data_IF_556972832142
#
_entry.id   IF_556972832142
#
_cell.length_a   1.000
_cell.length_b   1.000
_cell.length_c   1.000
_cell.angle_alpha   90.00
_cell.angle_beta   90.00
_cell.angle_gamma   90.00
#
_symmetry.space_group_name_H-M   'P 1'
#
loop_
_entity.id
_entity.type
_entity.pdbx_description
1 polymer ?
#
# COMPACT_ATOMS: atom_id res chain seq x y z
N UNK A 1 8.34 -25.60 12.16
CA UNK A 1 7.56 -25.95 13.23
C UNK A 1 6.37 -25.51 13.41
N UNK A 2 5.03 -25.34 12.27
CA UNK A 2 4.34 -24.45 12.28
C UNK A 2 3.15 -25.64 11.58
N UNK A 3 3.82 -26.56 11.30
CA UNK A 3 2.70 -28.03 11.13
C UNK A 3 1.48 -28.13 12.14
N UNK A 4 2.14 -27.80 13.26
CA UNK A 4 1.39 -28.72 14.66
C UNK A 4 -0.31 -28.42 14.86
N UNK A 5 0.04 -27.47 14.52
CA UNK A 5 -1.78 -26.84 14.68
C UNK A 5 -2.42 -26.22 13.28
N UNK A 6 -2.41 -27.03 12.50
CA UNK A 6 -3.59 -26.76 11.33
C UNK A 6 -4.57 -27.84 11.89
N UNK A 7 -5.98 -27.81 11.45
CA UNK A 7 -7.27 -28.50 11.34
C UNK A 7 -7.83 -28.27 10.26
N UNK A 8 -8.18 -29.28 9.36
CA UNK A 8 -9.36 -29.07 8.34
C UNK A 8 -10.58 -28.40 8.76
N UNK A 9 -10.87 -27.90 7.76
CA UNK A 9 -12.48 -27.51 8.01
C UNK A 9 -13.36 -28.30 6.87
N UNK A 10 -13.61 -29.65 7.06
CA UNK A 10 -13.80 -30.43 6.20
C UNK A 10 -15.53 -29.65 5.97
N UNK A 11 -16.55 -28.92 6.02
CA UNK A 11 -17.67 -28.56 5.44
C UNK A 11 -16.84 -27.05 4.07
N UNK A 12 -15.76 -26.83 4.23
CA UNK A 12 -15.24 -25.70 3.14
C UNK A 12 -13.80 -26.10 2.49
N UNK A 13 -14.02 -25.89 1.07
CA UNK A 13 -13.26 -26.14 0.40
C UNK A 13 -12.35 -24.63 -0.26
N UNK A 14 -11.30 -24.86 -0.93
CA UNK A 14 -10.48 -23.54 -1.30
C UNK A 14 -9.56 -24.42 -2.47
N UNK A 15 -9.63 -23.78 -3.75
CA UNK A 15 -9.71 -23.94 -5.03
C UNK A 15 -9.01 -22.61 -6.24
N UNK A 16 -8.51 -23.18 -7.40
CA UNK A 16 -8.44 -22.37 -8.68
C UNK A 16 -8.76 -23.16 -9.67
N UNK A 17 -9.38 -22.40 -10.76
CA UNK A 17 -10.14 -22.62 -11.84
C UNK A 17 -9.07 -22.21 -12.44
N UNK A 18 -8.12 -23.08 -13.66
CA UNK A 18 -7.36 -22.86 -14.52
C UNK A 18 -8.08 -23.08 -15.66
N UNK A 19 -7.67 -22.00 -16.84
CA UNK A 19 -8.41 -21.58 -18.06
C UNK A 19 -7.19 -21.79 -19.55
N UNK A 20 -7.50 -22.93 -19.99
CA UNK A 20 -6.84 -23.60 -21.36
C UNK A 20 -6.43 -22.55 -22.42
N UNK A 21 -6.66 -21.41 -22.35
CA UNK A 21 -6.89 -20.45 -23.66
C UNK A 21 -5.75 -18.85 -23.03
N UNK A 22 -5.62 -18.31 -24.03
CA UNK A 22 -4.32 -17.09 -23.75
C UNK A 22 -5.59 -15.79 -23.99
N UNK A 23 -6.73 -16.08 -24.59
CA UNK A 23 -7.49 -15.37 -24.92
C UNK A 23 -9.31 -15.87 -23.85
N UNK A 24 -9.61 -15.34 -22.75
CA UNK A 24 -10.43 -15.18 -21.68
C UNK A 24 -11.38 -14.61 -21.80
N UNK A 25 -12.61 -14.71 -22.24
CA UNK A 25 -13.82 -13.66 -21.90
C UNK A 25 -14.48 -13.68 -20.76
N UNK A 26 -13.83 -12.66 -19.90
CA UNK A 26 -13.93 -12.17 -18.74
C UNK A 26 -15.71 -12.26 -18.40
N UNK A 27 -16.26 -11.55 -19.57
CA UNK A 27 -17.96 -11.39 -19.43
C UNK A 27 -18.85 -12.77 -19.42
N UNK A 28 -18.01 -13.77 -19.62
CA UNK A 28 -18.83 -15.45 -19.68
C UNK A 28 -18.36 -15.63 -18.46
N UNK A 29 -17.27 -15.60 -17.68
CA UNK A 29 -16.42 -16.05 -16.43
C UNK A 29 -17.23 -15.42 -15.16
N UNK A 30 -17.48 -14.03 -15.75
CA UNK A 30 -18.44 -13.09 -14.69
C UNK A 30 -19.94 -13.33 -14.52
N UNK A 31 -20.41 -14.02 -15.44
CA UNK A 31 -21.88 -14.46 -15.81
C UNK A 31 -21.92 -15.47 -15.34
N UNK A 32 -20.86 -16.76 -15.57
CA UNK A 32 -20.70 -18.29 -15.03
C UNK A 32 -20.53 -18.34 -13.06
N UNK A 33 -19.90 -17.07 -12.94
CA UNK A 33 -19.85 -16.80 -11.06
C UNK A 33 -20.92 -16.54 -10.92
N UNK A 34 -21.96 -15.49 -11.49
CA UNK A 34 -23.10 -14.56 -10.91
C UNK A 34 -23.96 -16.27 -10.93
N UNK A 35 -24.61 -16.61 -12.24
CA UNK A 35 -25.32 -18.05 -12.01
C UNK A 35 -24.89 -18.75 -10.73
N UNK A 36 -23.69 -19.35 -10.81
CA UNK A 36 -23.36 -20.32 -9.43
C UNK A 36 -23.99 -19.31 -8.37
N UNK A 37 -23.74 -18.27 -8.18
CA UNK A 37 -24.10 -17.38 -6.93
C UNK A 37 -25.53 -17.71 -6.31
N UNK A 38 -25.98 -17.26 -7.86
CA UNK A 38 -27.66 -17.17 -8.14
C UNK A 38 -28.72 -18.47 -7.88
N UNK A 39 -27.67 -19.90 -8.47
CA UNK A 39 -28.26 -20.97 -8.14
C UNK A 39 -28.06 -21.26 -6.63
N UNK A 40 -27.77 -20.56 -5.79
CA UNK A 40 -27.81 -20.65 -4.36
C UNK A 40 -26.12 -21.35 -3.83
N UNK A 41 -25.11 -21.99 -4.46
CA UNK A 41 -23.90 -22.20 -4.37
C UNK A 41 -23.15 -21.14 -3.43
N UNK A 42 -22.80 -21.87 -1.95
CA UNK A 42 -22.25 -20.48 -1.06
C UNK A 42 -20.56 -20.51 -1.87
N UNK A 43 -20.25 -19.70 -2.78
CA UNK A 43 -19.08 -19.56 -3.33
C UNK A 43 -18.82 -18.18 -3.06
N UNK A 44 -17.38 -18.37 -2.54
CA UNK A 44 -16.76 -16.72 -2.88
C UNK A 44 -15.63 -16.69 -3.88
N UNK A 45 -16.09 -16.30 -5.49
CA UNK A 45 -14.73 -15.83 -5.93
C UNK A 45 -13.31 -14.62 -5.65
N UNK A 46 -12.13 -14.90 -5.87
CA UNK A 46 -10.89 -14.15 -5.73
C UNK A 46 -11.07 -13.87 -7.08
N UNK A 47 -9.91 -13.18 -7.01
CA UNK A 47 -9.29 -12.13 -7.91
C UNK A 47 -8.40 -13.10 -9.26
N UNK A 48 -9.05 -12.98 -10.54
CA UNK A 48 -7.98 -13.65 -11.34
C UNK A 48 -6.90 -13.08 -11.47
N UNK A 49 -5.75 -14.10 -11.46
CA UNK A 49 -4.05 -13.74 -12.17
C UNK A 49 -3.35 -14.86 -12.53
N UNK A 50 -2.47 -14.16 -13.39
CA UNK A 50 -1.52 -15.65 -14.30
C UNK A 50 -0.71 -16.06 -13.47
N UNK A 51 -0.51 -17.66 -13.26
CA UNK A 51 0.29 -18.53 -12.80
C UNK A 51 0.78 -19.21 -13.68
N UNK A 52 2.22 -19.21 -14.08
CA UNK A 52 2.89 -20.11 -14.84
C UNK A 52 2.47 -20.09 -16.53
N UNK A 53 1.70 -18.90 -16.74
CA UNK A 53 0.97 -18.39 -18.22
C UNK A 53 0.28 -18.76 -18.19
N UNK A 54 -0.61 -19.00 -17.30
CA UNK A 54 -1.87 -19.34 -17.45
C UNK A 54 -2.87 -18.85 -16.68
N UNK A 55 -4.18 -18.48 -16.84
CA UNK A 55 -4.67 -17.26 -15.63
C UNK A 55 -5.40 -18.28 -15.35
N UNK A 56 -5.92 -17.99 -13.72
CA UNK A 56 -6.18 -18.77 -12.68
C UNK A 56 -7.31 -17.96 -12.00
N UNK A 57 -8.22 -18.63 -11.68
CA UNK A 57 -9.31 -17.93 -10.37
C UNK A 57 -9.50 -18.72 -9.54
N UNK A 58 -8.56 -17.86 -8.46
CA UNK A 58 -9.26 -18.40 -6.83
C UNK A 58 -11.18 -18.17 -6.42
N UNK A 59 -10.87 -19.70 -5.78
CA UNK A 59 -12.02 -19.26 -5.26
C UNK A 59 -12.27 -20.33 -3.47
N UNK A 60 -13.20 -19.86 -2.80
CA UNK A 60 -13.13 -20.78 -1.65
C UNK A 60 -14.60 -20.58 -1.53
N UNK A 61 -15.33 -21.96 -1.43
CA UNK A 61 -16.67 -22.81 -1.19
C UNK A 61 -17.01 -23.66 -0.31
N UNK A 62 -18.50 -23.92 -0.16
CA UNK A 62 -18.59 -24.73 0.94
C UNK A 62 -18.13 -26.30 -0.05
N UNK A 63 -18.13 -27.60 0.37
CA UNK A 63 -17.49 -28.68 -0.09
C UNK A 63 -19.06 -29.21 -0.97
N UNK A 64 -20.04 -28.93 -0.48
CA UNK A 64 -21.43 -28.86 -1.58
C UNK A 64 -21.37 -27.95 -2.86
N UNK A 65 -20.71 -27.28 -2.90
CA UNK A 65 -20.67 -26.59 -4.48
C UNK A 65 -19.40 -26.85 -5.65
N UNK A 66 -18.75 -27.63 -5.00
CA UNK A 66 -17.82 -28.19 -5.76
C UNK A 66 -18.07 -28.79 -6.84
N UNK A 67 -19.42 -29.74 -6.99
CA UNK A 67 -19.46 -30.13 -8.28
C UNK A 67 -20.30 -29.16 -9.69
N UNK A 68 -20.92 -28.13 -8.34
CA UNK A 68 -21.62 -27.09 -9.37
C UNK A 68 -20.75 -25.96 -10.19
N UNK A 69 -19.56 -25.79 -9.53
CA UNK A 69 -18.28 -25.10 -9.83
C UNK A 69 -17.70 -25.84 -11.11
N UNK A 70 -17.72 -27.09 -10.77
CA UNK A 70 -16.99 -28.24 -12.17
C UNK A 70 -17.67 -28.60 -13.60
N UNK A 71 -19.02 -28.39 -13.14
CA UNK A 71 -19.92 -28.20 -14.04
C UNK A 71 -20.06 -26.79 -14.79
N UNK A 72 -19.86 -26.48 -14.11
CA UNK A 72 -20.00 -24.79 -14.58
C UNK A 72 -18.93 -24.13 -15.92
N UNK A 73 -17.97 -24.65 -14.91
CA UNK A 73 -16.30 -24.58 -15.67
C UNK A 73 -15.96 -25.76 -16.42
N UNK A 74 -16.95 -26.28 -17.12
CA UNK A 74 -16.58 -27.71 -18.05
C UNK A 74 -15.29 -27.24 -18.95
N UNK A 75 -14.31 -27.76 -19.12
CA UNK A 75 -13.23 -27.82 -20.01
C UNK A 75 -12.15 -26.70 -19.20
N UNK A 76 -12.38 -26.40 -18.30
CA UNK A 76 -11.36 -25.84 -17.26
C UNK A 76 -10.56 -26.76 -16.50
N UNK A 77 -9.47 -26.66 -15.79
CA UNK A 77 -8.56 -27.48 -14.99
C UNK A 77 -9.37 -26.71 -13.13
N UNK A 78 -9.99 -27.49 -12.80
CA UNK A 78 -10.62 -26.55 -11.52
C UNK A 78 -10.04 -27.81 -10.68
N UNK A 79 -9.01 -27.49 -9.44
CA UNK A 79 -8.36 -27.94 -8.46
C UNK A 79 -9.60 -27.54 -7.19
N UNK A 80 -9.73 -28.38 -5.64
CA UNK A 80 -10.12 -28.02 -4.58
C UNK A 80 -9.60 -28.56 -3.61
N UNK A 81 -8.85 -28.31 -2.82
CA UNK A 81 -8.71 -29.00 -1.45
C UNK A 81 -9.15 -28.36 -0.11
N UNK A 82 -9.18 -28.79 1.30
CA UNK A 82 -9.94 -28.92 2.33
C UNK A 82 -9.35 -27.27 2.92
N UNK A 83 -10.14 -26.74 3.07
CA UNK A 83 -9.97 -25.07 3.81
C UNK A 83 -9.21 -25.45 4.93
N UNK A 84 -7.81 -25.02 5.15
CA UNK A 84 -6.77 -25.65 6.40
C UNK A 84 -6.64 -23.89 7.53
N UNK A 85 -7.36 -24.29 8.36
CA UNK A 85 -7.21 -23.20 9.51
C UNK A 85 -5.64 -23.08 10.16
N UNK A 86 -4.79 -22.58 10.44
CA UNK A 86 -3.91 -21.68 11.42
C UNK A 86 -4.72 -21.39 12.94
N UNK A 87 -4.43 -21.52 13.81
CA UNK A 87 -4.57 -21.15 15.16
C UNK A 87 -4.70 -19.35 14.70
N UNK A 88 -3.47 -18.97 14.54
CA UNK A 88 -2.35 -17.74 14.65
C UNK A 88 -3.11 -17.34 13.19
N UNK A 89 -4.06 -17.39 12.56
CA UNK A 89 -3.98 -17.06 10.97
C UNK A 89 -5.71 -16.62 11.49
N UNK A 90 -6.22 -15.63 11.55
CA UNK A 90 -8.05 -15.40 11.81
C UNK A 90 -8.64 -15.41 10.51
N UNK A 91 -7.90 -15.36 8.94
CA UNK A 91 -8.12 -15.35 7.49
C UNK A 91 -8.94 -16.49 7.08
N UNK A 92 -8.96 -18.18 7.13
CA UNK A 92 -9.75 -18.75 7.22
C UNK A 92 -10.89 -18.58 7.90
N UNK A 93 -11.38 -18.34 9.16
CA UNK A 93 -12.09 -18.42 9.61
C UNK A 93 -13.05 -16.94 8.96
N UNK A 94 -12.50 -16.14 8.69
CA UNK A 94 -13.50 -14.65 7.74
C UNK A 94 -14.12 -14.72 6.67
N UNK A 95 -13.15 -16.40 5.89
CA UNK A 95 -13.51 -16.99 4.44
C UNK A 95 -14.18 -17.27 4.94
N UNK A 96 -14.88 -18.29 6.07
CA UNK A 96 -15.84 -19.25 6.00
C UNK A 96 -17.09 -18.57 6.60
N UNK A 97 -16.87 -17.02 7.08
CA UNK A 97 -17.82 -16.19 7.59
C UNK A 97 -18.49 -15.88 6.30
N UNK A 98 -17.75 -15.14 5.48
CA UNK A 98 -18.02 -14.76 4.47
C UNK A 98 -18.57 -15.12 3.13
N UNK A 99 -18.35 -16.85 3.34
CA UNK A 99 -19.26 -17.82 2.74
C UNK A 99 -20.41 -17.79 2.97
N UNK A 100 -20.80 -18.43 4.10
CA UNK A 100 -21.79 -17.77 4.66
C UNK A 100 -22.80 -17.03 4.54
N UNK A 101 -22.31 -15.75 4.53
CA UNK A 101 -22.77 -14.59 3.88
C UNK A 101 -23.35 -14.45 2.54
N UNK A 102 -23.17 -14.98 2.20
CA UNK A 102 -23.43 -14.85 0.74
C UNK A 102 -24.46 -15.23 0.16
N UNK A 103 -25.69 -13.80 -0.41
CA UNK A 103 -26.88 -13.73 -0.55
C UNK A 103 -27.28 -14.05 -2.01
N UNK A 104 -27.89 -15.17 -2.60
CA UNK A 104 -27.67 -15.67 -3.62
C UNK A 104 -28.61 -14.79 -4.61
N UNK A 105 -29.89 -13.72 -3.62
CA UNK A 105 -30.57 -12.94 -4.63
C UNK A 105 -29.47 -11.78 -4.55
N UNK A 106 -28.83 -10.94 -4.13
CA UNK A 106 -28.49 -10.18 -3.95
C UNK A 106 -26.77 -9.91 -4.57
N UNK A 107 -26.24 -11.01 -4.45
CA UNK A 107 -24.60 -10.50 -4.19
C UNK A 107 -24.44 -11.07 -5.77
N UNK A 108 -24.31 -10.24 -6.47
CA UNK A 108 -23.26 -9.75 -8.00
C UNK A 108 -22.42 -9.85 -7.88
N UNK A 109 -21.50 -10.89 -8.56
CA UNK A 109 -19.70 -10.67 -9.12
C UNK A 109 -19.55 -9.64 -9.99
N UNK A 110 -18.96 -8.54 -9.64
CA UNK A 110 -18.37 -7.54 -9.77
C UNK A 110 -17.42 -8.10 -11.29
N UNK A 111 -17.52 -7.51 -12.65
CA UNK A 111 -16.58 -7.99 -13.99
C UNK A 111 -15.62 -7.49 -13.71
N UNK A 112 -15.26 -6.27 -12.80
CA UNK A 112 -13.76 -5.61 -12.39
C UNK A 112 -13.29 -6.51 -10.89
N UNK A 113 -14.13 -7.22 -10.33
CA UNK A 113 -13.37 -8.02 -9.01
C UNK A 113 -12.87 -9.32 -9.75
N UNK A 114 -13.31 -10.14 -10.86
CA UNK A 114 -13.04 -10.92 -11.31
C UNK A 114 -11.84 -11.12 -12.32
N UNK A 115 -11.31 -9.88 -13.18
CA UNK A 115 -10.75 -9.53 -14.46
C UNK A 115 -8.98 -9.69 -13.73
N UNK A 116 -8.46 -10.42 -14.37
CA UNK A 116 -6.73 -10.29 -13.66
C UNK A 116 -6.69 -8.08 -14.25
N UNK A 117 -5.94 -7.74 -13.33
CA UNK A 117 -5.49 -6.14 -13.22
C UNK A 117 -4.58 -6.46 -14.66
N UNK A 118 -4.71 -5.47 -15.36
CA UNK A 118 -3.70 -5.08 -16.43
C UNK A 118 -2.56 -4.65 -15.74
N UNK A 119 -1.43 -4.86 -16.25
CA UNK A 119 0.08 -4.10 -15.47
C UNK A 119 -0.16 -2.61 -15.08
N UNK A 120 -0.74 -2.16 -15.93
CA UNK A 120 -1.30 -0.64 -15.76
C UNK A 120 -2.30 -0.43 -14.52
N UNK A 121 -3.01 -1.92 -14.56
CA UNK A 121 -4.55 -1.63 -13.09
C UNK A 121 -4.28 -1.63 -11.81
N UNK A 122 -2.88 -1.66 -11.49
CA UNK A 122 -2.52 -1.80 -10.19
C UNK A 122 -1.72 -0.42 -9.46
N UNK A 123 -1.45 0.17 -10.49
CA UNK A 123 -1.21 2.06 -10.06
C UNK A 123 -2.80 3.13 -10.47
N UNK A 124 -3.48 2.28 -11.32
CA UNK A 124 -4.07 3.21 -12.03
C UNK A 124 -5.86 3.21 -11.32
N UNK A 125 -6.08 1.91 -10.05
CA UNK A 125 -7.05 2.26 -9.62
C UNK A 125 -7.24 2.27 -7.88
N UNK A 126 -5.87 2.50 -7.62
CA UNK A 126 -5.32 2.57 -6.24
C UNK A 126 -4.88 3.78 -5.50
N UNK A 127 -4.14 4.62 -6.75
CA UNK A 127 -3.66 6.63 -5.94
C UNK A 127 -4.62 7.25 -6.42
N UNK A 128 -5.56 7.82 -5.48
CA UNK A 128 -6.07 9.03 -6.18
C UNK A 128 -5.19 9.85 -6.52
N UNK A 129 -5.29 10.87 -7.60
CA UNK A 129 -4.72 12.09 -7.71
C UNK A 129 -2.73 12.32 -7.62
N UNK A 130 -2.46 10.71 -7.93
CA UNK A 130 -1.15 10.60 -8.28
C UNK A 130 -0.21 10.08 -9.60
N UNK A 131 -1.34 10.47 -10.43
CA UNK A 131 -0.86 10.03 -11.86
C UNK A 131 0.20 10.14 -12.68
N UNK A 132 0.62 11.45 -11.92
CA UNK A 132 1.71 12.05 -12.60
C UNK A 132 3.09 11.35 -12.10
N UNK A 133 3.24 11.30 -10.94
CA UNK A 133 4.12 10.04 -10.16
C UNK A 133 4.35 8.16 -10.42
N UNK A 134 3.00 8.48 -10.86
CA UNK A 134 2.84 6.87 -11.28
C UNK A 134 3.37 7.05 -12.69
N UNK A 135 2.62 7.43 -13.61
CA UNK A 135 3.33 7.79 -14.73
C UNK A 135 4.87 7.66 -15.19
N UNK A 136 5.24 8.51 -13.93
CA UNK A 136 6.99 8.68 -13.47
C UNK A 136 7.63 7.12 -13.80
N UNK A 137 7.29 6.73 -12.97
CA UNK A 137 7.59 5.48 -12.15
C UNK A 137 7.39 4.74 -13.12
N UNK A 138 6.29 4.33 -13.84
CA UNK A 138 6.03 3.42 -14.77
C UNK A 138 6.80 3.45 -15.97
N UNK A 139 7.04 4.38 -16.37
CA UNK A 139 8.35 5.08 -17.31
C UNK A 139 9.26 4.28 -17.25
N UNK A 140 10.00 4.24 -16.06
CA UNK A 140 11.30 4.09 -14.95
C UNK A 140 11.40 2.40 -15.56
N UNK A 141 10.27 1.57 -15.14
CA UNK A 141 10.04 0.59 -14.76
C UNK A 141 9.97 -0.02 -16.75
N UNK A 142 9.15 0.50 -17.28
CA UNK A 142 8.81 0.04 -18.86
C UNK A 142 10.55 -0.13 -19.71
N UNK A 143 11.30 1.45 -19.19
CA UNK A 143 12.21 1.17 -19.47
C UNK A 143 14.00 -0.08 -19.52
N UNK A 144 13.43 -0.40 -18.15
CA UNK A 144 14.36 -1.27 -17.65
C UNK A 144 13.88 -2.72 -17.96
N UNK A 145 12.35 -3.23 -18.02
CA UNK A 145 11.74 -3.89 -18.91
C UNK A 145 12.03 -4.15 -20.09
N UNK A 146 12.37 -3.34 -21.29
CA UNK A 146 12.84 -3.79 -22.44
C UNK A 146 13.71 -3.36 -22.49
N UNK A 147 14.79 -3.12 -21.87
CA UNK A 147 16.23 -2.33 -21.98
C UNK A 147 17.62 -3.03 -21.35
N UNK A 148 16.88 -3.74 -19.95
CA UNK A 148 17.52 -4.58 -18.82
C UNK A 148 17.94 -3.59 -18.07
N UNK A 149 18.59 -3.93 -16.58
CA UNK A 149 18.79 -2.75 -16.05
C UNK A 149 20.23 -2.01 -15.96
N UNK A 150 20.70 -2.38 -16.75
CA UNK A 150 22.23 -1.54 -17.17
C UNK A 150 21.41 -0.56 -17.92
N UNK A 151 20.53 -0.53 -18.69
CA UNK A 151 20.31 0.84 -19.57
C UNK A 151 19.81 1.61 -18.45
N UNK A 152 19.84 1.72 -17.37
CA UNK A 152 19.74 2.84 -16.34
C UNK A 152 20.83 2.82 -15.14
N UNK A 153 21.60 3.75 -15.14
CA UNK A 153 23.07 4.33 -14.64
C UNK A 153 22.54 3.92 -12.66
N UNK A 154 21.65 4.70 -12.58
CA UNK A 154 21.28 4.33 -11.42
C UNK A 154 19.42 4.22 -11.12
N UNK A 155 19.27 3.33 -10.14
CA UNK A 155 17.94 3.36 -9.82
C UNK A 155 17.48 4.18 -8.62
N UNK A 156 18.50 4.42 -7.51
CA UNK A 156 18.27 5.32 -6.20
C UNK A 156 17.14 6.36 -6.54
N UNK A 157 16.10 6.65 -5.96
CA UNK A 157 15.44 7.86 -5.69
C UNK A 157 15.09 9.00 -4.85
N UNK A 158 14.48 9.92 -5.00
CA UNK A 158 13.94 10.92 -4.34
C UNK A 158 12.70 11.85 -4.20
N UNK A 159 12.35 11.13 -2.86
CA UNK A 159 10.73 11.69 -3.06
C UNK A 159 10.63 12.63 -1.76
N UNK A 160 10.11 13.95 -3.02
CA UNK A 160 10.07 14.77 -2.29
C UNK A 160 8.20 15.47 -2.31
N UNK A 161 8.01 16.00 -0.82
CA UNK A 161 6.34 16.58 -0.95
C UNK A 161 5.88 16.54 0.28
N UNK A 162 4.74 17.02 0.74
CA UNK A 162 3.80 17.31 2.00
C UNK A 162 3.97 15.58 2.65
N UNK A 163 3.34 16.05 4.09
CA UNK A 163 3.25 14.95 4.81
C UNK A 163 1.77 14.12 4.37
N UNK A 164 1.80 13.07 4.22
CA UNK A 164 0.48 12.68 3.33
C UNK A 164 0.41 12.19 2.36
N UNK A 165 1.02 12.66 1.17
CA UNK A 165 1.39 13.20 -0.32
C UNK A 165 1.56 11.92 -0.53
N UNK A 166 1.08 10.54 -0.07
CA UNK A 166 1.42 8.96 -0.75
C UNK A 166 2.63 8.62 -0.69
N UNK A 167 4.08 9.31 -0.40
CA UNK A 167 5.33 9.15 -0.93
C UNK A 167 5.60 7.62 -0.50
N UNK A 168 5.37 7.32 1.14
CA UNK A 168 5.69 5.61 1.44
C UNK A 168 4.47 4.55 0.79
N UNK A 169 3.19 5.00 0.37
CA UNK A 169 2.49 4.25 -0.85
C UNK A 169 2.89 3.93 -1.62
N UNK A 170 3.23 5.03 -2.56
CA UNK A 170 4.04 5.33 -4.33
C UNK A 170 5.18 3.80 -3.84
N UNK A 171 6.12 4.48 -3.18
CA UNK A 171 7.15 2.99 -2.76
C UNK A 171 6.66 1.89 -3.05
N UNK A 172 5.73 1.30 -1.57
CA UNK A 172 5.67 -0.03 -2.00
C UNK A 172 5.09 -0.82 -3.33
N UNK A 173 3.90 0.55 -4.02
CA UNK A 173 3.58 -0.26 -4.83
C UNK A 173 4.82 -0.58 -6.08
N UNK A 174 5.91 0.79 -5.94
CA UNK A 174 6.76 0.52 -6.74
C UNK A 174 7.57 -0.66 -7.01
N UNK A 175 7.51 -1.35 -5.44
CA UNK A 175 8.08 -2.58 -5.12
C UNK A 175 7.53 -4.11 -5.76
N UNK A 176 6.32 -3.62 -5.62
CA UNK A 176 5.36 -5.18 -6.15
C UNK A 176 5.60 -4.80 -7.48
N UNK A 177 5.59 -3.98 -8.36
CA UNK A 177 6.12 -3.69 -9.57
C UNK A 177 7.48 -4.14 -9.97
N UNK A 178 8.56 -3.75 -9.45
CA UNK A 178 9.87 -4.11 -9.66
C UNK A 178 9.95 -5.39 -9.36
N UNK A 179 9.16 -6.48 -8.50
CA UNK A 179 9.47 -7.66 -8.44
C UNK A 179 8.52 -8.14 -9.33
N UNK A 180 7.90 -8.04 -9.49
CA UNK A 180 6.80 -8.49 -10.75
C UNK A 180 7.88 -8.35 -12.06
N UNK A 181 8.81 -7.41 -12.35
CA UNK A 181 9.51 -6.95 -13.39
C UNK A 181 10.60 -7.46 -13.05
N UNK A 182 11.13 -8.32 -12.26
CA UNK A 182 12.40 -8.88 -11.99
C UNK A 182 13.06 -7.90 -12.11
N UNK A 183 13.55 -6.90 -11.72
CA UNK A 183 14.14 -5.62 -11.24
C UNK A 183 14.87 -6.34 -9.93
N UNK A 184 14.02 -6.20 -8.71
CA UNK A 184 14.12 -6.77 -7.16
C UNK A 184 14.10 -8.20 -6.92
N UNK A 185 14.28 -9.10 -6.21
CA UNK A 185 14.48 -10.38 -5.99
C UNK A 185 13.05 -11.10 -6.06
N UNK A 186 12.01 -10.33 -6.09
CA UNK A 186 10.86 -10.95 -6.14
C UNK A 186 10.44 -11.39 -4.27
N UNK A 187 10.89 -10.95 -3.94
CA UNK A 187 10.58 -11.28 -2.41
C UNK A 187 9.77 -10.03 -1.69
N UNK A 188 9.65 -9.01 -1.91
CA UNK A 188 8.55 -7.84 -1.15
C UNK A 188 9.62 -7.41 -0.03
N UNK A 189 10.92 -7.51 -0.13
CA UNK A 189 11.77 -6.34 0.42
C UNK A 189 11.37 -5.04 0.38
N UNK A 190 10.92 -4.68 1.60
CA UNK A 190 10.90 -3.22 2.19
C UNK A 190 11.09 -2.97 3.28
N UNK A 191 12.21 -2.39 3.69
CA UNK A 191 13.05 -1.67 4.54
C UNK A 191 12.53 -0.40 4.87
N UNK A 192 11.96 0.36 5.78
CA UNK A 192 11.67 1.58 6.73
C UNK A 192 12.55 1.96 7.41
N UNK A 193 13.24 2.62 7.26
CA UNK A 193 14.12 3.48 8.28
C UNK A 193 14.11 5.08 8.41
N UNK A 194 14.38 5.69 9.42
CA UNK A 194 14.51 6.92 9.64
C UNK A 194 15.76 7.33 10.45
N UNK A 195 16.41 8.69 10.46
CA UNK A 195 17.38 8.97 11.09
C UNK A 195 17.72 8.08 12.21
N UNK A 196 16.70 7.89 13.46
CA UNK A 196 16.83 7.31 14.48
C UNK A 196 17.58 5.61 14.58
N UNK A 197 16.46 5.09 12.79
CA UNK A 197 17.27 3.74 12.87
C UNK A 197 18.57 3.33 12.27
N UNK A 198 18.94 4.65 11.68
CA UNK A 198 20.73 4.89 10.74
C UNK A 198 21.73 4.73 11.81
N UNK A 199 21.26 5.83 13.02
CA UNK A 199 22.40 6.81 13.57
C UNK A 199 22.53 5.21 14.99
N UNK A 200 23.79 5.60 15.43
CA UNK A 200 24.02 4.78 17.00
C UNK A 200 24.48 6.24 17.89
N UNK A 201 23.64 5.47 18.93
CA UNK A 201 23.94 6.66 19.61
C UNK A 201 25.54 5.85 20.69
N UNK A 202 26.29 5.20 19.97
CA UNK A 202 28.02 5.22 20.10
C UNK A 202 28.49 5.46 19.31
N UNK A 203 29.72 5.71 19.79
CA UNK A 203 30.19 6.95 18.53
C UNK A 203 31.21 5.50 17.44
N UNK A 204 31.50 5.76 16.64
CA UNK A 204 32.14 5.12 15.55
C UNK A 204 31.58 3.65 15.49
N UNK A 205 29.88 3.34 15.66
CA UNK A 205 29.10 2.51 15.78
C UNK A 205 27.97 2.52 14.52
N UNK A 206 27.87 3.53 13.89
CA UNK A 206 27.18 4.42 13.06
C UNK A 206 26.75 3.17 11.42
N UNK A 207 28.47 3.39 11.17
CA UNK A 207 28.49 2.83 9.83
C UNK A 207 28.09 0.90 9.88
N UNK A 208 28.20 0.38 10.93
CA UNK A 208 27.92 -0.37 11.16
C UNK A 208 26.15 -0.95 10.93
N UNK A 209 25.78 0.40 11.62
CA UNK A 209 24.08 0.30 11.88
C UNK A 209 23.47 0.66 10.61
N UNK A 210 24.26 1.60 9.63
CA UNK A 210 23.87 1.69 8.55
C UNK A 210 24.22 0.23 7.49
N UNK A 211 24.87 -0.49 7.64
CA UNK A 211 25.48 -1.66 6.61
C UNK A 211 24.35 -2.47 6.74
N UNK A 212 24.20 -2.54 8.31
CA UNK A 212 22.83 -3.73 8.55
C UNK A 212 21.62 -3.46 8.11
N UNK A 213 21.38 -2.50 7.80
CA UNK A 213 19.98 -2.18 7.56
C UNK A 213 20.11 -2.04 6.33
N UNK A 214 21.32 -1.98 5.47
CA UNK A 214 21.13 -2.08 3.61
C UNK A 214 21.17 -3.49 3.78
N UNK A 215 21.80 -4.54 4.49
CA UNK A 215 21.77 -6.28 4.26
C UNK A 215 20.34 -6.80 4.28
N UNK A 216 19.53 -6.15 5.43
CA UNK A 216 18.41 -6.55 5.98
C UNK A 216 17.41 -5.83 4.59
N UNK A 217 17.85 -4.57 3.96
CA UNK A 217 16.93 -4.50 2.34
C UNK A 217 17.32 -4.73 0.98
N UNK A 218 18.21 -5.79 0.87
CA UNK A 218 19.16 -6.88 -0.08
C UNK A 218 18.14 -7.18 -0.76
N UNK A 219 18.18 -7.19 -2.30
CA UNK A 219 17.09 -7.78 -3.06
C UNK A 219 15.60 -6.86 -2.81
N UNK A 220 15.68 -5.68 -2.59
CA UNK A 220 14.39 -4.68 -2.24
C UNK A 220 14.86 -3.59 -2.35
N UNK A 221 14.27 -2.42 -1.66
CA UNK A 221 14.07 -1.18 -1.09
C UNK A 221 14.24 -0.63 0.20
N UNK A 222 15.37 -0.06 -0.06
CA UNK A 222 15.14 0.69 1.44
C UNK A 222 14.73 1.77 1.38
N UNK A 223 13.46 2.79 1.83
CA UNK A 223 13.18 3.77 1.99
C UNK A 223 13.37 4.30 3.10
N UNK A 224 14.26 5.51 3.29
CA UNK A 224 14.22 6.36 4.11
C UNK A 224 13.67 7.95 4.34
N UNK A 225 12.85 7.69 5.03
CA UNK A 225 12.20 9.11 5.53
C UNK A 225 12.82 9.96 6.40
N UNK A 226 12.24 11.18 6.15
CA UNK A 226 12.78 12.31 6.67
C UNK A 226 14.28 12.36 6.53
N UNK A 227 14.76 11.81 5.24
CA UNK A 227 16.42 11.90 5.24
C UNK A 227 16.98 12.69 5.86
N UNK A 228 16.88 14.26 5.44
CA UNK A 228 17.66 15.79 6.12
C UNK A 228 17.59 15.56 7.60
N UNK A 229 17.14 14.98 8.08
CA UNK A 229 17.32 14.43 9.34
C UNK A 229 18.74 13.85 10.02
N UNK A 230 19.23 13.18 9.24
CA UNK A 230 20.84 12.36 9.14
C UNK A 230 21.83 14.09 9.20
N UNK A 231 21.36 15.11 8.56
CA UNK A 231 22.15 16.68 8.68
C UNK A 231 22.32 17.36 9.53
N UNK A 232 21.44 16.92 10.03
CA UNK A 232 20.70 17.96 11.34
C UNK A 232 21.44 18.28 12.39
N UNK A 233 21.93 18.61 12.14
CA UNK A 233 23.60 19.78 12.88
C UNK A 233 23.05 20.01 14.33
N UNK A 234 22.70 19.52 15.53
CA UNK A 234 22.43 20.24 16.85
C UNK A 234 23.84 20.73 17.33
N UNK A 235 23.99 22.02 17.27
CA UNK A 235 24.98 22.84 17.69
C UNK A 235 25.79 22.61 18.99
N UNK A 236 24.63 21.83 19.90
CA UNK A 236 25.38 21.87 21.49
C UNK A 236 25.64 19.98 21.53
N UNK A 237 25.36 19.07 20.41
CA UNK A 237 26.12 18.20 20.64
C UNK A 237 26.91 17.31 20.09
N UNK A 238 27.38 16.21 20.66
CA UNK A 238 28.65 15.29 19.76
C UNK A 238 27.71 14.87 18.62
N UNK A 239 26.77 14.56 18.43
CA UNK A 239 25.78 14.03 17.79
C UNK A 239 25.91 14.21 15.64
N UNK A 240 26.64 15.68 16.06
CA UNK A 240 26.98 16.42 14.54
C UNK A 240 27.60 15.29 13.76
N UNK A 241 28.92 14.48 14.30
CA UNK A 241 29.99 13.73 13.72
C UNK A 241 29.49 12.33 13.23
N UNK A 242 28.19 11.70 14.28
CA UNK A 242 27.31 10.48 13.68
C UNK A 242 26.64 11.10 12.50
N UNK A 243 26.00 11.80 12.27
CA UNK A 243 25.07 11.79 11.08
C UNK A 243 25.58 12.08 9.85
N UNK A 244 27.02 12.65 9.90
CA UNK A 244 28.34 12.53 8.47
C UNK A 244 28.88 11.50 8.36
N UNK A 245 29.04 10.52 9.29
CA UNK A 245 29.36 9.42 9.59
C UNK A 245 28.11 8.31 8.20
N UNK A 246 27.00 8.41 8.99
CA UNK A 246 25.77 7.45 8.85
C UNK A 246 25.69 8.24 6.55
N UNK A 247 25.89 9.44 6.59
CA UNK A 247 25.52 9.35 5.13
C UNK A 247 26.54 9.39 4.27
N UNK A 248 27.95 9.42 5.01
CA UNK A 248 29.16 8.85 4.13
C UNK A 248 29.06 7.53 4.08
N UNK A 249 28.37 6.77 5.16
CA UNK A 249 28.24 5.24 4.81
C UNK A 249 27.47 4.99 4.20
N UNK A 250 26.06 5.48 3.76
CA UNK A 250 25.05 5.06 2.65
C UNK A 250 25.51 5.58 1.35
N UNK A 251 26.20 6.77 1.38
CA UNK A 251 27.08 7.26 -0.02
C UNK A 251 28.06 5.67 -0.62
N UNK A 252 29.02 5.23 0.69
CA UNK A 252 29.74 3.87 -0.08
C UNK A 252 29.12 2.51 -0.11
N UNK A 253 27.87 2.31 0.75
CA UNK A 253 26.61 1.07 0.12
C UNK A 253 25.76 1.50 -1.04
N UNK A 254 25.26 2.75 -1.63
CA UNK A 254 24.71 2.53 -2.31
C UNK A 254 25.57 2.14 -3.52
N UNK A 255 27.06 2.50 -3.58
CA UNK A 255 27.56 2.44 -4.86
C UNK A 255 28.27 0.92 -4.57
N UNK A 256 28.64 -0.01 -3.34
CA UNK A 256 28.89 -1.07 -3.66
C UNK A 256 27.66 -1.77 -3.91
N UNK A 257 26.55 -1.35 -3.53
CA UNK A 257 24.84 -2.45 -3.15
C UNK A 257 24.19 -2.29 -4.47
N UNK A 258 24.68 -1.31 -5.69
CA UNK A 258 23.74 -0.87 -6.52
C UNK A 258 23.14 -1.58 -7.10
N UNK A 259 22.93 -2.63 -7.36
CA UNK A 259 22.70 -3.89 -7.96
C UNK A 259 21.58 -4.81 -6.88
N UNK A 260 21.72 -4.82 -5.69
CA UNK A 260 21.25 -5.39 -4.76
C UNK A 260 19.95 -4.73 -3.86
N UNK A 261 20.36 -3.30 -4.01
CA UNK A 261 19.29 -2.28 -2.95
C UNK A 261 19.07 -1.15 -3.98
N UNK A 262 17.64 -0.77 -3.76
CA UNK A 262 17.40 0.36 -4.23
C UNK A 262 16.67 1.19 -2.83
N UNK A 263 17.48 2.62 -2.95
CA UNK A 263 17.70 3.57 -2.14
C UNK A 263 16.33 4.48 -2.48
N UNK A 264 15.81 5.03 -1.76
CA UNK A 264 14.50 5.49 -1.37
C UNK A 264 14.88 6.87 -0.73
N UNK A 265 14.94 7.82 -0.80
CA UNK A 265 15.11 8.94 0.15
C UNK A 265 13.99 9.81 0.34
N UNK A 266 12.94 10.20 1.35
CA UNK A 266 12.13 11.06 1.49
C UNK A 266 11.98 11.74 2.51
N UNK A 267 11.53 12.97 1.96
CA UNK A 267 11.40 14.34 2.52
C UNK A 267 10.56 15.25 2.61
N UNK A 268 10.41 16.15 2.82
CA UNK A 268 9.82 17.76 2.44
C UNK A 268 10.90 18.52 1.25
N UNK A 269 10.64 19.24 0.63
CA UNK A 269 11.11 20.01 -0.73
C UNK A 269 12.39 20.72 -0.38
N UNK A 270 11.62 21.61 0.47
CA UNK A 270 13.21 22.89 0.80
C UNK A 270 14.25 21.86 1.55
N UNK A 271 13.80 21.08 2.85
CA UNK A 271 15.12 20.49 3.48
C UNK A 271 16.08 19.76 2.48
N UNK A 272 14.66 18.85 1.92
CA UNK A 272 15.94 17.75 0.82
C UNK A 272 16.84 18.26 -0.25
N UNK A 273 16.15 19.29 -0.39
CA UNK A 273 17.49 20.40 -1.25
C UNK A 273 18.26 20.94 -0.78
N UNK A 274 18.31 21.14 0.58
CA UNK A 274 19.53 22.07 1.53
C UNK A 274 20.54 20.48 1.83
N UNK A 275 19.72 19.66 2.33
CA UNK A 275 20.30 18.14 2.52
C UNK A 275 21.06 17.52 1.62
N UNK A 276 20.79 17.91 0.05
CA UNK A 276 21.43 17.33 -1.20
C UNK A 276 22.57 18.60 -1.75
N UNK A 277 22.43 19.83 -0.86
CA UNK A 277 23.41 20.86 -1.02
C UNK A 277 24.71 20.49 -0.10
N UNK A 278 24.53 20.23 1.09
CA UNK A 278 25.45 19.64 2.00
C UNK A 278 26.24 18.12 1.68
N UNK A 279 25.64 17.28 0.85
CA UNK A 279 25.90 15.82 0.66
C UNK A 279 26.29 15.73 -0.95
N UNK A 280 26.76 16.23 -1.58
CA UNK A 280 26.73 16.08 -3.31
C UNK A 280 27.25 15.19 -3.72
N UNK A 281 27.70 14.40 -2.83
CA UNK A 281 28.14 12.52 -3.16
C UNK A 281 26.90 11.88 -2.72
N UNK A 282 25.98 12.41 -2.73
CA UNK A 282 24.46 11.39 -2.57
C UNK A 282 23.51 12.18 -3.85
N UNK A 283 24.17 13.07 -4.56
CA UNK A 283 23.29 14.02 -5.29
C UNK A 283 23.71 13.50 -6.48
N UNK A 284 25.24 12.88 -6.70
CA UNK A 284 25.64 12.48 -7.91
C UNK A 284 24.92 10.97 -8.24
N UNK A 285 24.23 10.59 -7.27
CA UNK A 285 23.95 8.45 -6.81
C UNK A 285 22.40 8.42 -7.31
N UNK A 286 21.38 9.79 -7.39
CA UNK A 286 20.30 9.56 -7.16
C UNK A 286 19.91 9.70 -8.61
N UNK A 287 19.19 8.78 -9.55
CA UNK A 287 18.77 8.82 -10.96
C UNK A 287 18.10 9.83 -11.14
N UNK A 288 16.62 9.87 -10.29
CA UNK A 288 15.70 10.12 -10.20
C UNK A 288 15.00 10.76 -8.85
N UNK A 289 14.28 12.20 -9.09
CA UNK A 289 13.39 12.91 -8.60
C UNK A 289 11.84 12.40 -8.36
N UNK A 290 11.28 11.84 -7.60
CA UNK A 290 9.51 12.30 -8.14
C UNK A 290 8.86 13.14 -6.75
N UNK A 291 8.74 14.18 -7.62
CA UNK A 291 7.79 15.05 -6.88
C UNK A 291 6.52 14.78 -6.24
N UNK A 292 5.76 15.25 -5.57
CA UNK A 292 4.65 14.87 -4.78
C UNK A 292 3.84 16.21 -4.28
N UNK A 293 2.95 16.25 -5.10
CA UNK A 293 2.06 17.34 -4.87
C UNK A 293 0.91 16.87 -3.70
N UNK A 294 0.40 18.08 -2.96
CA UNK A 294 -0.18 18.39 -2.38
C UNK A 294 -1.80 17.72 -3.24
N UNK A 295 -2.99 17.10 -2.45
CA UNK A 295 -3.97 16.39 -2.97
C UNK A 295 -5.28 17.65 -3.22
N UNK A 296 -5.84 17.81 -3.87
CA UNK A 296 -6.88 18.56 -4.19
C UNK A 296 -8.08 18.40 -3.32
N UNK A 297 -9.10 19.23 -3.23
CA UNK A 297 -10.15 18.85 -2.05
C UNK A 297 -11.10 17.56 -2.76
N UNK A 298 -10.89 17.39 -4.13
CA UNK A 298 -11.72 16.16 -4.70
C UNK A 298 -11.05 15.12 -4.44
N UNK A 299 -9.95 15.17 -4.46
CA UNK A 299 -8.73 13.75 -4.24
C UNK A 299 -8.65 13.38 -2.47
N UNK A 300 -8.94 14.67 -1.91
CA UNK A 300 -8.92 14.44 -0.24
C UNK A 300 -10.41 13.70 0.28
N UNK A 301 -11.54 14.08 -0.80
CA UNK A 301 -12.93 13.63 -0.53
C UNK A 301 -13.01 12.11 -1.06
N UNK A 302 -12.33 11.63 -2.42
CA UNK A 302 -12.12 10.51 -2.70
C UNK A 302 -11.38 9.68 -1.80
N UNK A 303 -9.98 10.07 -1.04
CA UNK A 303 -9.24 9.24 -0.31
C UNK A 303 -10.22 9.50 1.07
N UNK A 304 -11.04 10.13 1.81
CA UNK A 304 -11.49 9.66 2.73
C UNK A 304 -13.22 8.86 2.29
N UNK A 305 -13.65 8.80 1.37
CA UNK A 305 -14.46 7.81 1.11
C UNK A 305 -14.14 6.31 0.89
N UNK A 306 -13.16 6.11 -0.03
CA UNK A 306 -12.00 4.77 0.33
C UNK A 306 -11.81 4.57 1.28
N UNK A 307 -11.08 5.24 2.16
CA UNK A 307 -10.83 4.73 3.79
C UNK A 307 -11.76 4.27 4.54
N UNK A 308 -13.26 5.18 4.67
CA UNK A 308 -14.29 4.51 4.85
C UNK A 308 -15.02 2.94 4.04
N UNK A 309 -14.76 3.17 3.01
CA UNK A 309 -15.54 1.74 2.43
C UNK A 309 -14.23 0.45 2.54
N UNK A 310 -13.39 0.88 2.60
CA UNK A 310 -11.65 -0.06 2.81
C UNK A 310 -11.75 -0.66 4.49
N UNK A 311 -12.58 0.14 5.00
CA UNK A 311 -13.08 -0.07 6.82
C UNK A 311 -14.39 -0.93 6.97
N UNK A 312 -15.22 -0.61 5.97
CA UNK A 312 -16.58 -1.33 5.82
C UNK A 312 -18.02 -0.54 6.40
N UNK A 313 -17.19 1.11 5.87
CA UNK A 313 -18.26 1.90 5.94
C UNK A 313 -18.76 2.47 5.08
N UNK A 314 -19.80 2.96 4.86
CA UNK A 314 -20.53 3.38 3.72
C UNK A 314 -20.93 5.13 4.39
N UNK A 315 -20.56 5.96 2.80
CA UNK A 315 -20.79 7.48 3.09
C UNK A 315 -21.71 7.54 2.56
N UNK A 316 -22.64 8.96 3.58
CA UNK A 316 -23.53 9.37 2.75
C UNK A 316 -23.12 10.64 2.14
N UNK A 317 -24.12 10.75 0.75
CA UNK A 317 -23.67 11.87 -0.10
C UNK A 317 -23.58 13.11 1.01
N UNK A 318 -24.19 13.62 1.95
CA UNK A 318 -24.56 14.76 2.22
C UNK A 318 -23.11 14.86 3.34
N UNK A 319 -22.45 14.13 3.41
CA UNK A 319 -21.23 13.77 4.84
C UNK A 319 -19.97 14.18 3.74
N UNK A 320 -20.00 13.89 2.35
CA UNK A 320 -19.13 14.43 1.82
C UNK A 320 -19.02 15.57 1.11
N UNK A 321 -20.82 16.52 1.03
CA UNK A 321 -21.45 17.36 1.11
C UNK A 321 -20.78 18.58 2.22
N UNK A 322 -20.62 18.09 3.08
CA UNK A 322 -20.45 18.82 4.49
C UNK A 322 -18.56 19.18 4.52
N UNK A 323 -17.63 17.72 4.45
CA UNK A 323 -16.51 17.68 4.49
C UNK A 323 -16.15 18.45 3.24
N UNK A 324 -16.30 18.59 2.16
CA UNK A 324 -16.45 19.49 0.22
C UNK A 324 -16.15 21.08 1.26
N UNK A 325 -16.85 21.47 1.67
CA UNK A 325 -16.84 22.57 2.19
C UNK A 325 -16.07 22.63 3.64
N UNK A 326 -15.23 21.96 3.99
CA UNK A 326 -14.49 22.58 5.49
C UNK A 326 -13.05 22.23 4.96
N UNK A 327 -13.16 21.41 4.11
CA UNK A 327 -11.37 20.63 3.02
C UNK A 327 -10.69 22.27 2.75
N UNK A 328 -11.35 23.37 2.15
CA UNK A 328 -10.45 24.33 2.17
C UNK A 328 -9.87 25.19 3.28
N UNK A 329 -10.74 25.34 4.16
CA UNK A 329 -10.44 25.90 5.29
C UNK A 329 -9.35 25.17 6.30
N UNK A 330 -9.45 24.15 6.12
CA UNK A 330 -8.44 22.71 6.88
C UNK A 330 -7.34 22.33 5.89
N UNK A 331 -6.93 22.48 4.99
CA UNK A 331 -6.00 22.72 4.21
C UNK A 331 -5.09 23.58 4.81
N UNK A 332 -5.23 25.00 5.16
CA UNK A 332 -4.71 25.65 5.71
C UNK A 332 -4.35 26.11 7.23
N UNK A 333 -4.86 24.98 7.52
CA UNK A 333 -4.30 25.00 9.24
C UNK A 333 -2.75 24.33 9.00
N UNK A 334 -2.24 24.79 10.12
CA UNK A 334 -0.68 24.29 10.38
C UNK A 334 -0.55 22.64 11.37
N UNK A 335 0.05 22.15 10.77
CA UNK A 335 0.31 20.31 10.74
C UNK A 335 -0.94 19.52 9.53
N UNK A 336 -1.82 20.23 9.00
CA UNK A 336 -2.64 19.46 7.77
C UNK A 336 -1.32 18.29 7.20
N UNK A 337 -1.65 17.46 6.77
CA UNK A 337 -1.03 16.46 6.40
C UNK A 337 -1.72 15.33 5.45
N UNK A 338 -2.90 16.21 4.59
CA UNK A 338 -3.12 15.36 3.26
C UNK A 338 -4.11 14.37 3.65
N UNK A 339 -3.85 12.91 3.41
CA UNK A 339 -4.34 11.79 3.29
C UNK A 339 -4.39 11.05 4.81
N UNK A 340 -3.26 11.82 5.77
CA UNK A 340 -3.16 11.35 6.99
C UNK A 340 -4.19 11.93 7.91
N UNK A 341 -4.26 13.73 7.16
CA UNK A 341 -5.47 14.34 8.22
C UNK A 341 -7.10 13.35 7.94
N UNK A 342 -7.18 13.23 6.43
CA UNK A 342 -8.15 12.34 6.72
C UNK A 342 -8.38 11.11 7.28
N UNK A 343 -7.15 10.22 7.36
CA UNK A 343 -7.56 9.25 8.07
C UNK A 343 -7.99 9.47 9.72
N UNK A 344 -7.13 10.66 10.28
CA UNK A 344 -7.41 10.85 11.53
C UNK A 344 -8.78 11.65 11.81
N UNK A 345 -9.54 12.14 10.79
CA UNK A 345 -11.04 12.97 11.05
C UNK A 345 -11.97 11.63 10.60
N UNK A 346 -11.59 10.14 10.06
CA UNK A 346 -12.28 9.57 10.01
C UNK A 346 -12.04 8.66 11.06
N UNK A 347 -10.99 8.69 11.72
CA UNK A 347 -10.72 7.95 13.01
C UNK A 347 -11.60 8.58 14.09
N UNK A 348 -11.78 9.62 13.88
CA UNK A 348 -12.58 10.71 15.15
C UNK A 348 -13.99 10.76 14.43
N UNK A 349 -14.61 10.99 13.35
CA UNK A 349 -16.18 10.78 13.21
C UNK A 349 -16.41 9.38 13.56
N UNK A 350 -15.86 7.66 13.54
CA UNK A 350 -16.02 6.52 13.78
C UNK A 350 -16.39 6.05 15.36
N UNK A 351 -15.11 6.81 15.97
CA UNK A 351 -14.89 6.68 17.59
C UNK A 351 -16.41 7.51 18.07
N UNK A 352 -16.99 8.97 17.42
CA UNK A 352 -17.88 9.71 17.90
C UNK A 352 -19.30 9.00 17.57
N UNK A 353 -18.86 8.31 16.39
CA UNK A 353 -20.58 7.67 15.52
C UNK A 353 -20.64 6.16 17.12
N UNK A 354 -19.77 5.59 17.48
CA UNK A 354 -20.09 4.64 17.98
C UNK A 354 -20.22 4.90 19.66
N UNK A 355 -20.28 6.13 19.89
CA UNK A 355 -20.96 6.76 21.22
C UNK A 355 -22.55 6.77 21.12
N UNK A 356 -22.96 6.79 19.57
CA UNK A 356 -24.36 6.92 19.47
C UNK A 356 -25.16 5.34 18.71
N UNK A 357 -25.23 5.73 17.11
CA UNK A 357 -25.56 4.71 16.44
C UNK A 357 -24.74 3.97 15.82
N UNK A 358 -24.77 2.24 16.15
CA UNK A 358 -23.89 1.29 16.03
C UNK A 358 -24.40 0.81 14.34
N UNK A 359 -24.86 1.57 13.65
CA UNK A 359 -24.72 1.30 12.02
C UNK A 359 -23.63 1.93 11.04
N UNK A 360 -23.14 1.35 9.84
CA UNK A 360 -22.32 1.64 9.07
C UNK A 360 -22.12 2.27 7.91
N UNK A 361 -22.92 3.82 8.52
CA UNK A 361 -23.40 4.57 7.58
C UNK A 361 -23.06 5.72 8.18
N UNK A 362 -21.72 6.47 7.82
CA UNK A 362 -21.28 7.86 7.87
C UNK A 362 -22.27 8.86 7.42
N UNK A 363 -22.91 9.86 8.57
CA UNK A 363 -23.70 11.15 7.63
C UNK A 363 -23.25 12.45 7.57
N UNK A 364 -23.68 13.22 7.45
CA UNK A 364 -23.30 15.03 7.51
C UNK A 364 -23.04 15.30 9.08
N UNK A 365 -24.10 15.03 10.16
CA UNK A 365 -23.70 15.17 11.76
C UNK A 365 -22.67 14.20 12.13
N UNK A 366 -22.36 12.99 11.70
CA UNK A 366 -20.95 12.47 12.26
C UNK A 366 -19.92 12.75 11.66
N UNK A 367 -19.53 13.53 10.36
CA UNK A 367 -18.70 14.58 9.98
C UNK A 367 -18.37 16.05 10.92
N UNK A 368 -20.01 16.44 10.77
CA UNK A 368 -19.68 18.07 11.61
C UNK A 368 -19.04 17.90 13.06
N UNK A 369 -19.55 16.65 13.88
CA UNK A 369 -19.19 16.76 15.20
C UNK A 369 -17.77 16.02 15.25
N UNK A 370 -16.95 15.30 14.27
CA UNK A 370 -15.77 15.25 14.48
C UNK A 370 -15.29 16.67 14.05
N UNK A 371 -15.43 17.26 13.36
CA UNK A 371 -14.90 18.51 12.61
C UNK A 371 -15.19 19.89 14.04
N UNK A 372 -15.75 19.60 14.79
CA UNK A 372 -15.89 20.46 15.90
C UNK A 372 -15.44 19.90 17.04
N UNK A 373 -14.91 18.91 17.30
CA UNK A 373 -14.31 18.09 18.52
C UNK A 373 -12.64 18.65 18.92
N UNK A 374 -12.53 19.23 19.70
CA UNK A 374 -11.32 19.67 20.06
C UNK A 374 -9.91 19.20 19.91
N UNK A 375 -10.54 17.98 20.40
CA UNK A 375 -9.09 16.91 20.43
C UNK A 375 -8.43 16.80 18.29
N UNK A 376 -9.65 16.78 17.82
CA UNK A 376 -9.38 16.71 15.78
C UNK A 376 -8.38 18.16 15.92
N UNK A 377 -9.14 19.34 16.41
CA UNK A 377 -8.52 20.54 16.14
C UNK A 377 -7.14 20.79 16.73
N UNK A 378 -6.72 20.11 17.46
CA UNK A 378 -5.55 20.35 18.83
C UNK A 378 -4.59 19.45 18.37
N UNK A 379 -4.26 18.01 17.79
CA UNK A 379 -3.53 17.69 17.26
C UNK A 379 -3.06 17.96 15.92
N UNK A 380 -3.28 18.78 15.21
CA UNK A 380 -2.76 19.61 14.29
C UNK A 380 -1.48 20.67 14.81
N UNK A 381 -1.90 21.10 16.02
CA UNK A 381 -0.89 22.06 16.78
C UNK A 381 0.16 21.43 17.72
N UNK A 382 0.16 20.26 17.65
CA UNK A 382 0.82 19.32 18.63
C UNK A 382 2.27 18.95 17.93
N UNK A 383 2.63 19.18 16.35
CA UNK A 383 3.74 18.64 16.12
C UNK A 383 5.06 20.16 16.05
N UNK A 384 4.89 21.09 16.60
CA UNK A 384 5.90 22.16 16.95
C UNK A 384 6.80 21.90 17.77
N UNK A 385 6.14 21.07 19.37
CA UNK A 385 6.47 20.75 20.24
C UNK A 385 8.21 19.91 20.84
N UNK A 386 8.57 19.00 19.62
CA UNK A 386 9.50 18.92 20.00
C UNK A 386 10.86 19.44 19.09
N UNK A 387 11.03 20.82 19.60
CA UNK A 387 11.96 21.30 19.05
C UNK A 387 12.51 22.08 21.01
N UNK A 388 12.81 21.06 21.30
CA UNK A 388 13.28 21.60 22.91
C UNK A 388 15.28 21.03 23.20
#
# INVERSE_FOLDING_TARGET
MDDLFSMDLPEYCAGKVRFPQDTIDWASVVLACDLLVGSGAKVLFGRACIQDGTAVLPFAAKESAEEAIRKMFDGCQVSCAPLKINFSDKKALQVATRINAVNPKTDKTSLAAIKPQSESGLLEHGFIGLDKQVKTIMSIVEAIGAYGRDAVDSLHMMFVGPPGGGKTMVARALLELYDRKGVTSGKGVFVNASATDLISPYVGETSHFVRKTFESACGGILFIDEAYRLSRNDPTSRSADHGQEAIDAINQLMEELRQEVIVIFAGYPDEMEDFLKHNPGLKGRIGFEVRFDGYGSADLLSIFGKMANDRGFAVEKDALDVLEQHIPSLSKQEGFANARTMRKLLDHVVTNKAQGKLDRCLSAGDVERALADDEFRSIEKLRVGFVG
#
